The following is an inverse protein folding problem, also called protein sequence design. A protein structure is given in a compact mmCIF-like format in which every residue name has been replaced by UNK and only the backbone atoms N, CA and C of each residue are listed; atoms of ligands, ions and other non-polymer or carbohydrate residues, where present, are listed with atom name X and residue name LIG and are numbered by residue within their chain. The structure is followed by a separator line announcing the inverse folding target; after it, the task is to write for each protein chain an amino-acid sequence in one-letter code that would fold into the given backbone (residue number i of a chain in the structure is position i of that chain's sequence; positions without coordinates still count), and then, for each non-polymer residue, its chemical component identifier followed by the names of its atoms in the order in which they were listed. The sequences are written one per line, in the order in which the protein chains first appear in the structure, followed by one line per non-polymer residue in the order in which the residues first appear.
data_IF_429145365166
#
_entry.id   IF_429145365166
#
_cell.length_a   1.000
_cell.length_b   1.000
_cell.length_c   1.000
_cell.angle_alpha   90.00
_cell.angle_beta   90.00
_cell.angle_gamma   90.00
#
_symmetry.space_group_name_H-M   'P 1'
#
loop_
_entity.id
_entity.type
_entity.pdbx_description
1 polymer ?
#
# COMPACT_ATOMS: atom_id res chain seq x y z
N UNK A 1 23.47 -1.43 0.44
CA UNK A 1 23.35 -2.27 -1.04
C UNK A 1 24.24 -1.64 -2.22
N UNK A 2 24.80 -2.37 -2.74
CA UNK A 2 26.17 -2.11 -3.91
C UNK A 2 25.45 -2.03 -4.95
N UNK A 3 25.77 -1.12 -5.97
CA UNK A 3 25.50 -0.94 -7.49
C UNK A 3 26.63 -0.27 -8.73
N UNK A 4 26.58 -0.61 -9.62
CA UNK A 4 27.51 -0.09 -10.70
C UNK A 4 26.67 1.03 -11.32
N UNK A 5 26.96 2.49 -12.15
CA UNK A 5 26.10 2.98 -13.18
C UNK A 5 25.99 2.14 -14.13
N UNK A 6 25.26 2.44 -15.20
CA UNK A 6 23.83 2.96 -14.63
C UNK A 6 23.12 1.74 -14.17
N UNK A 7 22.40 2.36 -13.06
CA UNK A 7 21.48 1.26 -12.51
C UNK A 7 20.50 1.58 -11.63
N UNK A 8 18.96 0.87 -12.15
CA UNK A 8 17.88 1.11 -10.87
C UNK A 8 17.40 -0.18 -10.16
N UNK A 9 17.09 -0.27 -8.93
CA UNK A 9 16.55 -0.84 -7.94
C UNK A 9 15.45 -0.10 -7.77
N UNK A 10 14.12 -0.82 -7.81
CA UNK A 10 12.69 -0.91 -7.75
C UNK A 10 12.63 -1.50 -6.29
N UNK A 11 11.67 -0.55 -4.91
CA UNK A 11 10.72 -0.47 -3.73
C UNK A 11 9.92 -0.53 -3.92
N UNK A 12 9.11 -1.67 -3.77
CA UNK A 12 7.30 -1.27 -3.21
C UNK A 12 7.42 -0.78 -2.09
N UNK A 13 6.61 -0.06 -1.95
CA UNK A 13 6.09 0.69 -0.50
C UNK A 13 5.25 0.81 0.24
N UNK A 14 3.86 0.14 -1.20
CA UNK A 14 2.86 0.23 -0.82
C UNK A 14 1.57 1.06 0.29
N UNK A 15 2.45 2.43 -0.35
CA UNK A 15 2.16 3.71 0.37
C UNK A 15 1.91 3.80 1.47
N UNK A 16 2.43 2.73 2.73
CA UNK A 16 2.37 3.14 3.93
C UNK A 16 4.09 3.50 4.52
N UNK A 17 4.79 3.35 3.44
CA UNK A 17 5.89 3.72 4.07
C UNK A 17 6.13 5.91 4.31
N UNK A 18 6.38 6.23 5.19
CA UNK A 18 6.73 8.07 4.87
C UNK A 18 7.91 8.47 4.55
N UNK A 19 9.10 7.79 4.37
CA UNK A 19 10.68 7.99 4.49
C UNK A 19 11.14 7.13 4.33
N UNK A 20 11.90 7.53 2.98
CA UNK A 20 13.40 7.07 2.55
C UNK A 20 14.31 7.37 3.23
N UNK A 21 15.65 6.67 3.78
CA UNK A 21 16.94 7.22 4.34
C UNK A 21 17.85 6.31 4.07
N UNK A 22 19.03 7.03 3.39
CA UNK A 22 20.28 6.39 2.88
C UNK A 22 21.57 7.29 3.76
N UNK A 23 22.89 6.56 3.53
CA UNK A 23 24.18 7.69 3.09
C UNK A 23 24.29 6.95 1.87
N UNK A 24 24.61 7.95 1.04
CA UNK A 24 25.30 7.77 -0.90
C UNK A 24 26.30 7.80 -0.52
N UNK A 25 27.30 6.74 -1.66
CA UNK A 25 28.69 7.21 -1.89
C UNK A 25 29.37 6.47 -3.15
N UNK A 26 30.45 7.01 -3.57
CA UNK A 26 31.40 6.11 -4.75
C UNK A 26 31.85 4.89 -3.86
N UNK A 27 32.16 3.73 -3.94
CA UNK A 27 32.55 2.60 -2.92
C UNK A 27 34.19 2.95 -3.14
N UNK A 28 34.55 2.89 -1.68
CA UNK A 28 35.89 2.54 -1.36
C UNK A 28 36.68 1.82 -2.27
N UNK A 29 36.50 1.15 -3.88
CA UNK A 29 37.19 0.19 -3.98
C UNK A 29 38.33 0.79 -5.11
N UNK A 30 39.65 0.31 -3.99
CA UNK A 30 40.99 0.49 -4.78
C UNK A 30 41.79 1.68 -4.67
N UNK A 31 42.52 1.85 -5.12
CA UNK A 31 43.77 2.98 -5.74
C UNK A 31 43.53 4.05 -6.18
N UNK A 32 42.49 4.07 -6.98
CA UNK A 32 41.98 5.55 -7.99
C UNK A 32 40.93 5.57 -7.92
N UNK A 33 40.57 6.78 -7.03
CA UNK A 33 39.24 7.02 -6.59
C UNK A 33 39.21 8.44 -7.89
N UNK A 34 38.20 7.26 -9.03
CA UNK A 34 37.60 8.35 -10.23
C UNK A 34 36.57 8.36 -10.78
N UNK A 35 35.50 7.19 -9.57
CA UNK A 35 34.27 7.12 -10.10
C UNK A 35 33.52 8.26 -10.08
N UNK A 36 32.46 8.56 -10.29
CA UNK A 36 31.85 9.83 -10.87
C UNK A 36 30.40 9.57 -10.98
N UNK A 37 29.89 9.37 -9.77
CA UNK A 37 27.83 9.24 -9.81
C UNK A 37 27.07 10.35 -9.08
N UNK A 38 25.96 10.35 -9.96
CA UNK A 38 24.48 10.75 -9.08
C UNK A 38 23.88 9.56 -8.71
N UNK A 39 22.89 10.26 -7.57
CA UNK A 39 22.30 9.51 -6.99
C UNK A 39 20.79 10.19 -7.38
N UNK A 40 19.71 9.62 -7.77
CA UNK A 40 18.15 10.37 -7.96
C UNK A 40 17.25 8.68 -7.19
N UNK A 41 16.48 9.35 -6.64
CA UNK A 41 15.15 8.60 -5.92
C UNK A 41 13.85 9.36 -6.78
N UNK A 42 13.20 8.46 -7.18
CA UNK A 42 11.87 8.45 -8.08
C UNK A 42 10.71 8.30 -6.95
N UNK A 43 9.91 8.54 -6.97
CA UNK A 43 8.28 7.91 -6.06
C UNK A 43 7.45 7.63 -7.78
N UNK A 44 7.01 6.76 -7.49
CA UNK A 44 5.88 6.31 -8.69
C UNK A 44 6.50 7.71 -10.13
N UNK A 45 7.09 7.06 -10.96
CA UNK A 45 8.61 8.14 -11.92
C UNK A 45 7.81 9.25 -11.35
N UNK A 46 7.95 9.86 -10.33
CA UNK A 46 8.18 11.41 -10.19
C UNK A 46 9.89 11.51 -9.39
N UNK A 47 10.60 12.68 -9.87
CA UNK A 47 12.16 13.07 -9.26
C UNK A 47 11.37 13.25 -7.93
N UNK A 48 12.26 12.52 -6.88
CA UNK A 48 11.95 13.07 -5.43
C UNK A 48 13.10 13.68 -4.81
N UNK A 49 14.19 13.20 -4.87
CA UNK A 49 15.43 13.83 -4.45
C UNK A 49 16.60 13.59 -5.29
N UNK A 50 17.75 14.49 -5.70
CA UNK A 50 18.93 14.26 -5.99
C UNK A 50 20.22 14.11 -5.77
N UNK A 51 21.39 13.86 -5.49
CA UNK A 51 22.18 14.42 -4.85
C UNK A 51 23.50 15.41 -5.97
N UNK A 52 24.59 15.80 -6.16
CA UNK A 52 25.11 16.69 -7.01
C UNK A 52 26.26 15.52 -7.64
N UNK A 53 27.16 15.68 -8.59
CA UNK A 53 27.94 14.78 -8.69
C UNK A 53 28.85 14.28 -8.06
N UNK A 54 28.74 13.40 -7.16
CA UNK A 54 29.67 12.19 -6.01
C UNK A 54 30.94 12.09 -6.50
N UNK A 55 32.33 12.12 -6.25
CA UNK A 55 33.29 11.90 -6.69
C UNK A 55 34.10 10.65 -5.75
N UNK A 56 34.62 9.52 -6.04
CA UNK A 56 35.61 8.92 -5.48
C UNK A 56 36.74 9.45 -4.59
N UNK A 57 36.78 9.00 -3.08
CA UNK A 57 37.55 9.61 -2.12
C UNK A 57 36.69 10.82 -1.92
N UNK A 58 35.43 11.44 -1.83
CA UNK A 58 34.65 11.95 -1.21
C UNK A 58 33.90 11.40 -0.16
N UNK A 59 33.38 12.42 0.93
CA UNK A 59 32.62 12.01 2.08
C UNK A 59 31.11 11.71 1.38
N UNK A 60 30.26 10.66 2.01
CA UNK A 60 29.09 9.88 1.90
C UNK A 60 28.21 11.77 2.11
N UNK A 61 26.97 11.14 1.46
CA UNK A 61 26.16 11.85 1.63
C UNK A 61 24.76 11.78 1.92
N UNK A 62 23.96 12.11 2.95
CA UNK A 62 22.81 11.26 3.75
C UNK A 62 21.91 12.42 2.76
N UNK A 63 20.94 11.28 2.25
CA UNK A 63 19.79 11.04 1.63
C UNK A 63 18.32 10.76 2.29
N UNK A 64 18.05 12.00 3.07
CA UNK A 64 16.71 11.47 3.59
C UNK A 64 15.17 12.25 2.51
N UNK A 65 14.45 11.23 2.47
CA UNK A 65 13.25 11.57 1.32
C UNK A 65 12.11 11.25 1.90
N UNK A 66 11.07 12.24 1.83
CA UNK A 66 9.48 11.68 1.77
C UNK A 66 9.41 10.95 1.08
N UNK A 67 8.25 9.95 1.63
CA UNK A 67 7.50 9.09 0.99
C UNK A 67 6.78 8.49 0.72
N UNK A 68 5.72 9.42 1.84
CA UNK A 68 4.41 9.05 1.76
C UNK A 68 3.78 9.54 0.81
N UNK A 69 2.52 8.51 0.28
CA UNK A 69 1.61 8.09 -0.48
C UNK A 69 2.44 7.67 -1.83
N UNK A 70 3.89 7.21 -1.82
CA UNK A 70 4.24 7.03 -3.19
C UNK A 70 4.21 5.38 -3.36
N UNK A 71 3.72 4.45 -4.21
CA UNK A 71 3.43 3.49 -4.60
C UNK A 71 4.73 2.38 -4.49
N UNK A 72 5.45 3.03 -5.41
CA UNK A 72 7.10 2.57 -5.82
C UNK A 72 8.22 3.74 -5.27
N UNK A 73 9.61 3.34 -4.98
CA UNK A 73 10.78 4.28 -5.12
C UNK A 73 11.38 3.62 -6.41
N UNK A 74 12.06 4.31 -6.94
CA UNK A 74 13.49 4.24 -8.07
C UNK A 74 14.18 4.42 -7.74
N UNK A 75 15.40 4.13 -7.15
CA UNK A 75 16.64 3.91 -6.63
C UNK A 75 17.52 4.19 -7.64
N UNK A 76 17.87 5.27 -8.62
CA UNK A 76 18.38 5.67 -9.54
C UNK A 76 20.33 5.87 -9.77
N UNK A 77 21.35 4.86 -9.94
CA UNK A 77 22.45 5.64 -10.24
C UNK A 77 22.52 5.84 -11.76
N UNK A 78 23.31 7.30 -11.62
CA UNK A 78 23.31 7.84 -12.98
C UNK A 78 25.01 8.03 -12.83
N UNK A 79 26.07 7.22 -14.48
CA UNK A 79 26.86 7.63 -14.91
C UNK A 79 27.80 9.04 -14.60
N UNK A 80 26.74 10.23 -14.20
CA UNK A 80 27.08 11.62 -14.41
C UNK A 80 27.47 12.12 -15.59
N UNK A 81 27.15 11.46 -16.65
CA UNK A 81 27.15 11.84 -18.18
C UNK A 81 29.39 11.68 -18.74
N UNK A 82 30.39 11.15 -17.82
CA UNK A 82 31.05 11.01 -17.83
C UNK A 82 31.22 9.64 -18.33
N UNK A 83 30.43 8.60 -18.59
CA UNK A 83 30.65 7.36 -18.54
C UNK A 83 30.77 6.10 -17.75
N UNK A 84 30.56 4.96 -17.23
CA UNK A 84 30.74 4.66 -16.22
C UNK A 84 31.49 3.81 -15.87
N UNK A 85 33.17 4.43 -15.85
CA UNK A 85 33.96 3.48 -15.74
C UNK A 85 34.65 3.68 -14.39
N UNK A 86 34.18 2.91 -13.21
CA UNK A 86 34.96 2.80 -12.16
C UNK A 86 33.99 3.40 -11.66
N UNK A 87 32.86 3.62 -11.39
CA UNK A 87 31.30 3.75 -11.44
C UNK A 87 30.77 2.78 -10.02
N UNK A 88 31.45 2.67 -9.08
CA UNK A 88 30.85 1.29 -8.18
C UNK A 88 29.83 2.18 -7.55
N UNK A 89 29.21 2.37 -6.81
CA UNK A 89 28.06 2.91 -5.96
C UNK A 89 27.45 2.22 -5.03
N UNK A 90 26.98 3.03 -3.80
CA UNK A 90 26.68 2.62 -2.78
C UNK A 90 25.57 2.73 -2.03
N UNK A 91 24.01 2.52 -1.82
CA UNK A 91 23.25 2.66 -1.09
C UNK A 91 23.75 2.16 0.47
N UNK A 92 24.02 3.03 0.99
CA UNK A 92 24.73 2.51 2.32
C UNK A 92 23.50 2.83 3.32
N UNK A 93 23.51 1.79 4.36
CA UNK A 93 22.03 2.00 5.10
C UNK A 93 20.60 2.59 4.70
N UNK A 94 20.62 2.26 4.00
CA UNK A 94 19.66 2.44 3.26
C UNK A 94 18.23 1.29 3.86
N UNK A 95 17.24 2.29 4.41
CA UNK A 95 16.14 2.05 5.09
C UNK A 95 14.95 2.82 4.39
N UNK A 96 13.58 2.42 5.01
CA UNK A 96 12.42 2.66 4.48
C UNK A 96 11.46 3.07 5.96
N UNK A 97 11.53 3.97 6.25
CA UNK A 97 10.25 4.16 7.65
C UNK A 97 9.03 4.20 7.28
N UNK A 98 8.63 2.99 7.85
CA UNK A 98 6.92 3.07 7.31
C UNK A 98 5.96 3.32 8.70
N UNK A 99 5.33 4.26 8.51
CA UNK A 99 4.24 4.19 9.59
C UNK A 99 4.10 2.35 10.15
N UNK A 100 4.33 1.56 11.06
CA UNK A 100 3.43 0.75 11.17
C UNK A 100 2.36 1.21 11.42
N UNK A 101 1.36 0.19 10.68
CA UNK A 101 -0.24 0.40 10.31
C UNK A 101 -0.08 0.25 12.05
N UNK A 102 -1.07 1.48 12.90
CA UNK A 102 -1.15 0.80 14.17
C UNK A 102 -1.73 -0.39 14.47
N UNK A 103 -1.66 -1.67 15.03
CA UNK A 103 -2.13 -2.69 15.21
C UNK A 103 -3.41 -2.41 16.44
N UNK A 104 -3.37 -1.36 16.71
CA UNK A 104 -4.45 -0.40 17.25
C UNK A 104 -5.18 0.39 16.69
N UNK A 105 -5.22 1.18 15.33
CA UNK A 105 -5.92 1.58 14.50
C UNK A 105 -7.44 1.19 14.63
N UNK A 106 -8.55 1.91 15.14
CA UNK A 106 -10.07 1.41 15.13
C UNK A 106 -10.50 1.11 13.56
N UNK A 107 -10.07 1.66 12.25
CA UNK A 107 -10.36 1.40 11.33
C UNK A 107 -9.29 0.48 10.29
N UNK A 108 -10.08 -0.52 9.76
CA UNK A 108 -9.71 -1.48 9.23
C UNK A 108 -8.66 -1.12 7.58
N UNK A 109 -8.84 0.33 7.50
CA UNK A 109 -8.09 0.96 6.50
C UNK A 109 -6.97 1.40 6.77
N UNK A 110 -6.63 1.48 8.34
CA UNK A 110 -5.66 2.03 9.28
C UNK A 110 -4.98 0.73 9.31
N UNK A 111 -5.10 -0.64 9.29
CA UNK A 111 -4.56 -1.79 9.86
C UNK A 111 -3.95 -2.39 8.48
N UNK A 112 -2.61 -3.03 8.91
CA UNK A 112 -2.24 -4.32 7.75
C UNK A 112 -3.07 -5.52 7.42
N UNK A 113 -3.13 -5.55 6.49
CA UNK A 113 -3.84 -6.46 5.67
C UNK A 113 -3.90 -7.36 4.41
N UNK A 114 -3.68 -8.26 4.40
CA UNK A 114 -3.68 -9.21 2.64
C UNK A 114 -4.61 -9.09 1.90
N UNK A 115 -4.76 -8.45 0.92
CA UNK A 115 -5.44 -8.10 -0.09
C UNK A 115 -5.75 -9.32 -1.49
N UNK A 116 -6.97 -9.17 -1.99
CA UNK A 116 -7.59 -10.19 -2.95
C UNK A 116 -8.51 -9.25 -3.45
N UNK A 117 -8.73 -9.50 -5.03
CA UNK A 117 -9.77 -8.18 -5.50
C UNK A 117 -9.88 -9.08 -6.81
N UNK A 118 -10.96 -8.97 -7.42
CA UNK A 118 -11.45 -9.08 -9.00
C UNK A 118 -10.83 -8.08 -10.28
N UNK A 119 -11.08 -7.00 -10.04
CA UNK A 119 -10.66 -5.88 -10.69
C UNK A 119 -9.83 -4.90 -10.04
N UNK A 120 -8.84 -4.41 -10.20
CA UNK A 120 -7.85 -3.15 -9.53
C UNK A 120 -6.95 -3.81 -8.59
N UNK A 121 -6.59 -2.98 -7.42
CA UNK A 121 -5.76 -3.38 -6.43
C UNK A 121 -7.50 -2.97 -5.38
N UNK A 122 -7.60 -3.29 -4.02
CA UNK A 122 -8.18 -2.66 -3.56
C UNK A 122 -7.58 -1.24 -2.35
N UNK A 123 -8.48 -0.58 -2.20
CA UNK A 123 -8.06 1.11 -2.23
C UNK A 123 -8.61 1.61 -0.64
N UNK A 124 -7.87 2.15 -0.14
CA UNK A 124 -7.58 2.72 1.35
C UNK A 124 -8.47 4.19 1.19
N UNK A 125 -9.21 4.27 2.76
CA UNK A 125 -10.65 5.19 2.63
C UNK A 125 -10.97 5.83 0.82
N UNK A 126 -11.09 5.23 -0.08
CA UNK A 126 -11.18 5.69 -1.68
C UNK A 126 -12.25 4.46 -2.16
N UNK A 127 -13.14 4.57 -3.17
CA UNK A 127 -13.70 3.48 -3.63
C UNK A 127 -12.63 2.77 -4.82
N UNK A 128 -13.22 1.38 -5.17
CA UNK A 128 -11.80 0.92 -6.40
C UNK A 128 -12.22 1.36 -7.79
N UNK A 129 -11.45 2.39 -8.09
CA UNK A 129 -11.37 2.95 -9.40
C UNK A 129 -10.71 2.43 -10.34
N UNK A 130 -10.87 0.64 -10.70
CA UNK A 130 -10.90 -0.07 -11.60
C UNK A 130 -9.36 -0.27 -11.93
N UNK A 131 -8.57 0.55 -12.42
CA UNK A 131 -7.18 -0.51 -12.95
C UNK A 131 -5.78 -0.14 -11.86
N UNK A 132 -5.82 1.39 -11.71
CA UNK A 132 -4.43 1.65 -11.21
C UNK A 132 -4.26 1.95 -9.40
N UNK A 133 -3.78 1.51 -8.55
CA UNK A 133 -4.01 2.58 -7.21
C UNK A 133 -4.05 3.59 -7.25
N UNK A 134 -4.82 4.05 -6.25
CA UNK A 134 -5.63 5.27 -5.97
C UNK A 134 -5.89 6.23 -6.91
N UNK A 135 -6.79 5.56 -8.25
CA UNK A 135 -7.89 5.79 -8.94
C UNK A 135 -9.36 6.23 -8.57
N UNK A 136 -9.21 5.70 -7.74
CA UNK A 136 -10.64 5.88 -6.65
C UNK A 136 -11.04 6.87 -6.39
N UNK A 137 -12.18 7.15 -6.62
CA UNK A 137 -12.89 8.41 -6.11
C UNK A 137 -13.58 8.24 -4.68
N UNK A 138 -13.63 9.69 -4.40
CA UNK A 138 -14.38 9.58 -2.79
C UNK A 138 -15.49 8.59 -2.13
N UNK A 139 -14.78 7.80 -1.27
CA UNK A 139 -15.98 6.43 -0.64
C UNK A 139 -17.47 6.97 -0.28
N UNK A 140 -17.95 6.59 -1.37
CA UNK A 140 -19.26 6.33 -1.21
C UNK A 140 -20.63 5.23 -1.07
N UNK A 141 -20.84 5.90 -0.11
CA UNK A 141 -21.89 4.49 0.16
C UNK A 141 -23.56 4.92 0.60
N UNK A 142 -24.64 4.55 -0.55
CA UNK A 142 -25.88 4.84 0.03
C UNK A 142 -25.97 6.60 -0.30
N UNK A 143 -25.05 6.96 -1.07
CA UNK A 143 -25.47 8.24 -1.19
C UNK A 143 -24.93 9.03 -0.41
N UNK A 144 -23.58 8.85 0.90
CA UNK A 144 -23.28 9.31 2.33
C UNK A 144 -21.91 9.40 2.19
N UNK A 145 -20.89 10.23 2.34
CA UNK A 145 -19.52 10.06 2.13
C UNK A 145 -18.46 9.84 3.32
N UNK A 146 -17.83 9.05 2.71
CA UNK A 146 -16.75 8.18 3.98
C UNK A 146 -16.02 8.76 3.80
N UNK A 147 -15.25 9.09 4.85
CA UNK A 147 -13.26 9.41 5.11
C UNK A 147 -12.91 8.20 5.27
N UNK A 148 -13.25 6.69 5.75
CA UNK A 148 -12.46 6.17 5.98
C UNK A 148 -13.42 4.83 5.82
N UNK A 149 -12.51 3.60 5.08
CA UNK A 149 -13.01 2.55 4.53
C UNK A 149 -12.27 1.67 3.90
N UNK A 150 -12.52 0.47 3.06
CA UNK A 150 -11.51 0.27 1.83
C UNK A 150 -12.66 0.33 0.79
N UNK A 151 -12.43 0.32 -0.43
CA UNK A 151 -12.77 0.30 -1.94
C UNK A 151 -12.83 -1.36 -2.76
N UNK A 152 -13.24 -2.30 -2.76
CA UNK A 152 -13.26 -3.12 -3.56
C UNK A 152 -13.79 -3.47 -4.76
N UNK A 153 -13.46 -4.68 -5.77
CA UNK A 153 -14.25 -5.00 -6.60
C UNK A 153 -14.36 -6.25 -6.62
N UNK A 154 -15.80 -7.38 -6.90
CA UNK A 154 -15.62 -8.77 -6.69
C UNK A 154 -15.19 -9.51 -7.58
N UNK A 155 -14.83 -11.33 -7.63
CA UNK A 155 -14.60 -11.17 -5.77
C UNK A 155 -13.52 -10.77 -4.92
N UNK A 156 -13.42 -10.27 -4.03
CA UNK A 156 -12.26 -9.73 -2.82
C UNK A 156 -12.21 -10.44 -1.55
N UNK A 157 -11.09 -10.19 -1.21
CA UNK A 157 -11.02 -10.53 0.32
C UNK A 157 -9.61 -9.74 0.84
N UNK A 158 -9.89 -9.03 2.33
CA UNK A 158 -8.94 -8.72 2.75
C UNK A 158 -8.99 -9.19 4.36
N UNK A 159 -7.84 -9.72 4.33
CA UNK A 159 -7.53 -10.73 5.80
C UNK A 159 -6.81 -10.09 6.53
N UNK A 160 -7.26 -9.66 7.66
CA UNK A 160 -6.40 -9.00 9.10
C UNK A 160 -6.11 -9.51 10.02
N UNK A 161 -4.15 -9.48 10.36
CA UNK A 161 -4.38 -9.74 12.02
C UNK A 161 -4.84 -9.67 12.99
N UNK A 162 -5.58 -10.12 13.95
CA UNK A 162 -6.41 -9.88 14.88
C UNK A 162 -5.94 -9.98 16.62
N UNK A 163 -5.13 -8.87 16.81
CA UNK A 163 -4.62 -9.31 18.04
C UNK A 163 -5.72 -9.65 19.71
N UNK A 164 -6.35 -10.55 19.03
CA UNK A 164 -7.39 -11.11 20.06
C UNK A 164 -8.62 -10.35 21.31
N UNK A 165 -8.71 -8.88 20.71
CA UNK A 165 -9.37 -7.84 21.54
C UNK A 165 -10.31 -7.11 20.93
N UNK A 166 -10.78 -7.43 19.62
CA UNK A 166 -11.68 -6.94 18.97
C UNK A 166 -12.98 -7.09 18.44
N UNK A 167 -13.84 -6.53 19.01
CA UNK A 167 -15.58 -7.12 18.80
C UNK A 167 -15.88 -5.86 17.44
N UNK A 168 -17.06 -6.66 16.54
CA UNK A 168 -17.55 -5.80 15.66
C UNK A 168 -16.63 -4.97 14.46
N UNK A 169 -17.49 -5.02 13.71
CA UNK A 169 -17.69 -4.48 12.10
C UNK A 169 -18.78 -3.97 11.07
N UNK A 170 -18.68 -2.69 11.43
CA UNK A 170 -19.66 -2.12 10.63
C UNK A 170 -19.45 -1.27 9.30
N UNK A 171 -20.04 -1.42 8.24
CA UNK A 171 -20.07 -1.48 6.65
C UNK A 171 -21.07 -1.27 5.50
N UNK A 172 -21.09 -1.03 4.72
CA UNK A 172 -21.97 -0.27 3.48
C UNK A 172 -21.49 0.01 1.78
N UNK A 173 -22.28 -0.29 1.34
CA UNK A 173 -21.93 -0.62 -0.06
C UNK A 173 -22.38 0.81 -1.27
N UNK A 174 -21.67 0.92 -2.32
CA UNK A 174 -21.87 1.44 -3.77
C UNK A 174 -23.07 1.19 -4.63
N UNK A 175 -23.25 1.69 -6.13
CA UNK A 175 -24.32 1.93 -6.46
C UNK A 175 -24.90 1.44 -7.55
N UNK A 176 -23.88 -0.09 -8.27
CA UNK A 176 -24.52 -0.21 -9.55
C UNK A 176 -24.08 -2.07 -9.71
N UNK A 177 -23.73 -2.71 -8.51
CA UNK A 177 -23.12 -3.89 -8.48
C UNK A 177 -24.22 -5.21 -7.86
N UNK A 178 -23.94 -6.33 -7.85
CA UNK A 178 -24.41 -7.70 -7.15
C UNK A 178 -23.69 -8.08 -6.61
N UNK A 179 -23.86 -8.06 -5.28
CA UNK A 179 -22.64 -8.81 -4.45
C UNK A 179 -23.08 -9.30 -2.72
N UNK A 180 -22.25 -9.95 -2.20
CA UNK A 180 -22.85 -10.69 -0.70
C UNK A 180 -21.22 -10.36 0.01
N UNK A 181 -21.49 -9.84 1.00
CA UNK A 181 -20.59 -9.66 1.90
C UNK A 181 -20.37 -11.08 3.35
N UNK A 182 -19.12 -11.09 3.31
CA UNK A 182 -18.75 -12.34 4.46
C UNK A 182 -17.84 -11.95 5.43
N UNK A 183 -18.27 -11.64 6.17
CA UNK A 183 -17.44 -11.82 7.65
C UNK A 183 -16.76 -13.41 7.93
N UNK A 184 -15.55 -13.48 7.71
CA UNK A 184 -14.74 -14.88 8.35
C UNK A 184 -13.83 -14.81 9.53
N UNK A 185 -13.87 -15.44 10.74
CA UNK A 185 -12.88 -15.17 11.76
C UNK A 185 -12.24 -16.69 11.71
N UNK A 186 -11.12 -16.69 11.87
CA UNK A 186 -10.17 -17.83 11.66
C UNK A 186 -10.74 -19.02 10.96
N UNK A 187 -10.88 -18.34 9.70
CA UNK A 187 -11.74 -19.33 8.44
C UNK A 187 -13.08 -20.08 8.66
N UNK A 188 -13.60 -19.58 9.59
CA UNK A 188 -15.00 -20.02 9.54
C UNK A 188 -16.01 -18.65 9.86
N UNK A 189 -17.14 -18.52 8.28
CA UNK A 189 -18.41 -17.80 8.78
C UNK A 189 -18.22 -17.39 9.57
N UNK A 190 -18.73 -16.09 10.18
CA UNK A 190 -19.30 -15.20 11.12
C UNK A 190 -21.01 -14.79 10.85
N UNK A 191 -20.94 -14.05 9.44
CA UNK A 191 -21.56 -13.32 8.85
C UNK A 191 -21.90 -13.47 7.53
N UNK A 192 -22.96 -13.30 7.09
CA UNK A 192 -23.36 -13.65 5.39
C UNK A 192 -24.23 -12.98 5.07
N UNK A 193 -24.20 -11.36 4.21
CA UNK A 193 -25.63 -10.58 3.86
C UNK A 193 -26.50 -11.54 3.06
N UNK A 194 -28.00 -11.08 2.29
CA UNK A 194 -28.24 -11.45 1.62
C UNK A 194 -27.81 -10.90 0.05
N UNK A 195 -27.82 -10.79 -0.67
CA UNK A 195 -27.00 -10.45 -1.86
C UNK A 195 -27.73 -8.94 -1.64
N UNK A 196 -26.99 -8.34 -2.44
CA UNK A 196 -27.31 -6.66 -2.39
C UNK A 196 -27.16 -6.40 -3.89
N UNK A 197 -27.58 -4.92 -4.37
CA UNK A 197 -27.44 -4.40 -5.95
C UNK A 197 -27.48 -3.23 -5.54
N UNK A 198 -27.13 -2.16 -6.60
CA UNK A 198 -27.24 -1.09 -6.98
C UNK A 198 -27.77 -0.21 -6.05
N UNK A 199 -27.18 0.46 -5.21
CA UNK A 199 -27.07 1.47 -3.93
C UNK A 199 -28.15 0.81 -2.93
N UNK A 200 -28.30 -0.42 -2.25
CA UNK A 200 -28.38 -1.11 -1.31
C UNK A 200 -27.56 -0.63 -0.07
N UNK A 201 -27.90 -0.85 0.91
CA UNK A 201 -27.15 -0.96 1.60
C UNK A 201 -27.10 -2.23 2.64
N UNK A 202 -26.23 -2.35 4.16
CA UNK A 202 -25.98 -3.63 4.73
C UNK A 202 -25.29 -2.95 5.75
N UNK A 203 -26.06 -2.69 6.72
CA UNK A 203 -25.26 -2.76 7.90
C UNK A 203 -25.04 -4.28 9.05
N UNK A 204 -23.58 -3.95 9.28
CA UNK A 204 -22.79 -5.27 9.69
C UNK A 204 -22.46 -4.96 10.68
N UNK A 205 -23.01 -5.85 11.96
CA UNK A 205 -22.47 -5.92 13.13
C UNK A 205 -22.27 -7.11 13.87
N UNK A 206 -20.91 -7.58 14.13
CA UNK A 206 -20.85 -9.00 14.76
C UNK A 206 -19.98 -9.25 16.02
N UNK A 207 -20.26 -9.56 16.48
CA UNK A 207 -19.45 -9.95 17.87
C UNK A 207 -18.34 -11.27 17.85
N UNK A 208 -16.99 -10.85 17.88
CA UNK A 208 -16.33 -11.88 17.67
C UNK A 208 -15.63 -11.98 18.92
N UNK A 209 -15.27 -13.46 18.83
CA UNK A 209 -14.60 -14.27 19.89
C UNK A 209 -13.26 -14.22 20.28
N UNK A 210 -12.63 -13.07 20.36
CA UNK A 210 -11.14 -13.21 19.54
C UNK A 210 -10.51 -13.87 18.59
N UNK A 211 -10.98 -13.85 17.33
CA UNK A 211 -10.00 -14.42 16.56
C UNK A 211 -8.79 -14.23 16.09
N UNK A 212 -7.31 -14.68 15.99
CA UNK A 212 -6.66 -14.47 15.74
C UNK A 212 -7.15 -13.68 13.99
N UNK A 213 -7.42 -13.92 12.89
CA UNK A 213 -7.50 -13.30 11.99
C UNK A 213 -9.12 -13.17 11.74
N UNK A 214 -9.45 -11.89 10.74
CA UNK A 214 -10.85 -11.42 10.10
C UNK A 214 -10.45 -11.61 8.79
N UNK A 215 -10.86 -12.13 7.74
CA UNK A 215 -11.48 -12.18 6.60
C UNK A 215 -12.63 -11.65 6.43
N UNK A 216 -12.33 -9.94 5.52
CA UNK A 216 -13.42 -9.37 5.04
C UNK A 216 -13.74 -9.89 3.53
N UNK A 217 -14.82 -10.34 3.28
CA UNK A 217 -15.01 -11.00 1.93
C UNK A 217 -16.01 -10.53 1.10
N UNK A 218 -15.91 -10.51 -0.33
CA UNK A 218 -16.94 -9.78 -1.02
C UNK A 218 -17.24 -10.69 -2.20
N UNK A 219 -18.50 -11.40 -2.40
CA UNK A 219 -18.54 -12.17 -3.72
C UNK A 219 -19.29 -11.42 -4.57
N UNK A 220 -19.02 -11.56 -5.90
CA UNK A 220 -19.48 -11.59 -7.14
C UNK A 220 -21.06 -12.06 -7.20
N UNK A 221 -21.92 -12.63 -6.16
CA UNK A 221 -23.00 -12.81 -6.24
C UNK A 221 -24.06 -14.38 -7.32
N UNK A 222 -22.84 -14.77 -7.96
CA UNK A 222 -23.20 -15.67 -8.93
C UNK A 222 -23.30 -15.34 -9.88
N UNK A 223 -23.79 -13.74 -10.38
CA UNK A 223 -23.70 -13.13 -11.83
C UNK A 223 -22.51 -12.69 -12.37
N UNK A 224 -21.24 -13.19 -11.66
CA UNK A 224 -19.62 -12.59 -12.53
C UNK A 224 -19.56 -11.20 -11.87
N UNK A 225 -18.47 -11.01 -12.37
CA UNK A 225 -17.71 -9.53 -11.89
C UNK A 225 -18.15 -8.15 -12.62
N UNK A 226 -19.22 -8.57 -13.36
CA UNK A 226 -19.33 -6.72 -13.89
C UNK A 226 -20.00 -5.80 -13.18
N UNK A 227 -19.28 -4.65 -13.19
CA UNK A 227 -19.63 -3.53 -12.33
C UNK A 227 -19.69 -3.87 -10.45
N UNK A 228 -19.13 -4.89 -10.29
CA UNK A 228 -19.28 -5.09 -8.77
C UNK A 228 -18.16 -4.80 -7.54
N UNK A 229 -18.64 -2.96 -7.88
CA UNK A 229 -17.35 -2.13 -6.93
C UNK A 229 -18.24 -2.58 -5.87
N UNK A 230 -17.57 -3.00 -4.30
CA UNK A 230 -17.65 -2.91 -3.31
C UNK A 230 -17.22 -1.99 -2.21
N UNK A 231 -17.79 -1.51 -1.22
CA UNK A 231 -17.14 -0.24 -0.47
C UNK A 231 -17.31 -1.48 0.74
N UNK A 232 -16.48 -1.38 1.67
CA UNK A 232 -16.11 -1.94 3.67
C UNK A 232 -16.34 -0.52 4.01
N UNK A 233 -17.50 0.63 4.08
CA UNK A 233 -17.13 1.94 4.54
C UNK A 233 -17.24 2.21 6.11
N UNK A 234 -16.59 3.05 6.65
CA UNK A 234 -16.40 2.72 7.35
C UNK A 234 -16.33 1.63 9.35
N UNK A 235 -15.15 0.43 7.63
CA UNK A 235 -15.01 -0.30 8.65
C UNK A 235 -13.89 -0.68 10.31
N UNK A 236 -14.58 -0.94 11.26
CA UNK A 236 -13.54 -0.41 12.24
C UNK A 236 -13.88 -1.91 12.78
N UNK A 237 -12.87 -1.91 13.67
CA UNK A 237 -12.15 -2.98 14.99
C UNK A 237 -12.69 -2.50 16.15
N UNK A 238 -13.35 -2.98 17.36
CA UNK A 238 -13.48 -1.96 18.48
C UNK A 238 -13.04 -2.90 19.87
N UNK A 239 -12.39 -2.31 19.98
CA UNK A 239 -11.17 -3.42 20.74
C UNK A 239 -10.77 -2.62 22.52
N UNK A 240 -11.37 -3.56 23.20
CA UNK A 240 -11.64 -3.10 24.83
C UNK A 240 -10.53 -4.00 25.39
#
# INVERSE_FOLDING_TARGET
MGAHADSAVHVYLGRACQRFEAEVGVDAEGREDRGSVRFQVYGDGRLLAYTDVLRGGGAPVSLSVPTNGFHTLELRVTDARDGKDHDHANWADARVSCVGTASGGAFVSDRDFEPTNGWGPVERDTSNGEVQALDGTVLTTGGVRYTKGLGVHAPATVTIPVDGACHGLDTEIGSNGSVTFEVIADGRTVHTTPVLRGGQTANIAVGLSRPASLTLKVNDAGDGKSYDHANWAAARLSCD
#
